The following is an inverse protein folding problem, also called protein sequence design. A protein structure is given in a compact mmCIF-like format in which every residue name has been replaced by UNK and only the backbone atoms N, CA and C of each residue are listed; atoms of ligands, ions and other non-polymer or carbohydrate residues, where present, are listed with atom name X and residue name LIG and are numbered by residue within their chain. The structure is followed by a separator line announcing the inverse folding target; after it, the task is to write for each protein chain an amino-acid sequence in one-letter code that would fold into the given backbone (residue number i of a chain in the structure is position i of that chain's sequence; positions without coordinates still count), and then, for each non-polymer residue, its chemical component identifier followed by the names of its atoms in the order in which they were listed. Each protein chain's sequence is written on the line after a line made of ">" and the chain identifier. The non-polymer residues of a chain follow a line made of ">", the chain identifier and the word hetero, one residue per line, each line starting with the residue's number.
data_IF_022322894827
#
_entry.id   IF_022322894827
#
_cell.length_a   1.000
_cell.length_b   1.000
_cell.length_c   1.000
_cell.angle_alpha   90.00
_cell.angle_beta   90.00
_cell.angle_gamma   90.00
#
_symmetry.space_group_name_H-M   'P 1'
#
loop_
_entity.id
_entity.type
_entity.pdbx_description
1 polymer ?
#
# COMPACT_ATOMS: atom_id res chain seq x y z
N UNK A 1 -6.53 -6.43 -18.63
CA UNK A 1 -5.83 -5.69 -18.46
C UNK A 1 -5.85 -4.80 -17.50
N UNK A 2 -6.73 -4.15 -16.54
CA UNK A 2 -7.46 -3.62 -15.91
C UNK A 2 -6.82 -3.73 -14.51
N UNK A 3 -7.27 -5.07 -14.08
CA UNK A 3 -6.77 -6.13 -12.89
C UNK A 3 -5.51 -5.80 -12.54
N UNK A 4 -4.29 -6.33 -13.61
CA UNK A 4 -2.96 -6.21 -13.42
C UNK A 4 -2.17 -4.58 -13.26
N UNK A 5 -3.11 -3.45 -14.09
CA UNK A 5 -2.50 -2.36 -13.44
C UNK A 5 -3.09 -2.17 -12.48
N UNK A 6 -3.76 -2.25 -11.80
CA UNK A 6 -3.98 -2.01 -10.36
C UNK A 6 -3.60 -2.44 -8.87
N UNK A 7 -3.11 -4.16 -9.43
CA UNK A 7 -2.20 -5.10 -8.85
C UNK A 7 -0.62 -3.78 -8.86
N UNK A 8 -0.41 -3.80 -10.25
CA UNK A 8 1.01 -3.36 -9.69
C UNK A 8 1.42 -1.89 -9.03
N UNK A 9 0.07 -1.27 -9.44
CA UNK A 9 0.27 0.13 -8.94
C UNK A 9 0.14 -0.09 -7.48
N UNK A 10 -0.49 -0.95 -6.69
CA UNK A 10 -1.06 -1.42 -5.49
C UNK A 10 0.69 -1.95 -4.89
N UNK A 11 1.39 -2.66 -5.80
CA UNK A 11 2.41 -3.16 -5.75
C UNK A 11 3.80 -1.91 -5.22
N UNK A 12 3.81 -1.13 -6.23
CA UNK A 12 4.44 -0.16 -5.99
C UNK A 12 4.45 0.85 -4.85
N UNK A 13 3.11 1.22 -4.59
CA UNK A 13 2.36 2.15 -3.21
C UNK A 13 2.89 1.41 -2.07
N UNK A 14 2.94 0.22 -2.21
CA UNK A 14 3.11 -0.50 -1.12
C UNK A 14 4.51 -0.37 -0.52
N UNK A 15 5.76 -0.74 -1.61
CA UNK A 15 6.95 -0.41 -1.29
C UNK A 15 7.23 0.79 -1.12
N UNK A 16 6.93 1.63 -1.40
CA UNK A 16 6.80 3.11 -1.29
C UNK A 16 6.58 3.35 0.04
N UNK A 17 5.71 3.00 0.70
CA UNK A 17 5.05 3.02 1.83
C UNK A 17 5.88 1.98 2.89
N UNK A 18 6.38 0.93 2.99
CA UNK A 18 7.39 0.17 3.47
C UNK A 18 8.68 0.99 3.19
N UNK A 19 9.43 0.92 2.36
CA UNK A 19 10.74 2.38 2.54
C UNK A 19 10.52 3.51 3.72
N UNK A 20 9.72 4.03 3.37
CA UNK A 20 9.39 5.02 3.50
C UNK A 20 8.84 5.24 5.32
N UNK A 21 8.20 4.61 5.24
CA UNK A 21 7.25 4.36 6.89
C UNK A 21 6.97 3.11 7.68
N UNK A 22 7.01 2.28 6.70
CA UNK A 22 7.21 0.58 7.68
C UNK A 22 8.18 0.40 8.47
N UNK A 23 9.54 0.60 7.74
CA UNK A 23 11.13 0.47 8.36
C UNK A 23 11.18 1.24 9.52
N UNK A 24 10.63 2.44 9.73
CA UNK A 24 10.74 3.41 10.24
C UNK A 24 9.60 2.92 11.57
N UNK A 25 9.09 2.27 11.30
CA UNK A 25 7.84 2.31 12.48
C UNK A 25 8.36 2.26 13.93
N UNK A 26 9.26 1.37 14.02
CA UNK A 26 9.59 1.47 15.85
C UNK A 26 9.88 2.78 16.02
N UNK A 27 11.09 3.46 15.66
CA UNK A 27 11.27 4.68 15.35
C UNK A 27 10.03 6.41 15.50
N UNK A 28 9.04 5.99 14.86
CA UNK A 28 8.58 6.34 14.60
C UNK A 28 7.67 6.54 16.10
N UNK A 29 7.35 5.33 16.36
CA UNK A 29 6.49 5.02 17.81
C UNK A 29 7.33 5.79 18.55
N UNK A 30 8.27 5.42 18.62
CA UNK A 30 9.50 5.76 19.77
C UNK A 30 9.36 7.24 20.16
N UNK A 31 10.13 7.81 18.80
CA UNK A 31 10.17 9.32 19.09
C UNK A 31 8.76 9.96 18.61
N UNK A 32 7.49 9.37 18.83
CA UNK A 32 6.44 10.71 18.12
C UNK A 32 6.72 11.20 17.35
N UNK A 33 7.29 12.21 17.02
CA UNK A 33 7.50 13.26 16.37
C UNK A 33 8.88 13.67 15.16
N UNK A 34 9.97 12.97 15.44
CA UNK A 34 11.12 13.43 15.37
C UNK A 34 12.04 12.15 14.63
N UNK A 35 11.64 11.13 13.69
CA UNK A 35 12.28 10.40 13.31
C UNK A 35 12.41 10.60 11.98
N UNK A 36 14.01 11.06 11.43
CA UNK A 36 14.60 11.40 10.64
C UNK A 36 15.47 10.41 10.03
N UNK A 37 15.25 10.31 8.63
CA UNK A 37 15.95 9.69 7.59
C UNK A 37 17.67 9.86 7.98
N UNK A 38 18.39 9.08 7.09
CA UNK A 38 20.00 9.10 7.10
C UNK A 38 20.19 10.56 6.46
N UNK A 39 19.07 10.83 5.96
CA UNK A 39 19.29 12.18 4.70
C UNK A 39 18.74 13.25 5.56
N UNK A 40 18.15 13.32 6.44
CA UNK A 40 17.76 14.24 8.05
C UNK A 40 15.61 15.04 7.51
N UNK A 41 15.85 14.21 6.66
CA UNK A 41 13.75 14.31 5.99
C UNK A 41 12.88 13.49 6.97
N UNK A 42 12.10 13.92 7.38
CA UNK A 42 10.76 13.75 8.29
C UNK A 42 10.13 12.38 7.45
N UNK A 43 10.39 11.53 8.07
CA UNK A 43 9.61 9.75 7.67
C UNK A 43 8.10 10.21 8.10
N UNK A 44 7.91 10.53 8.81
CA UNK A 44 6.25 10.19 9.65
C UNK A 44 5.36 11.07 8.20
N UNK A 45 5.99 12.18 8.13
CA UNK A 45 4.95 12.75 7.35
C UNK A 45 4.90 12.25 5.94
N UNK A 46 5.70 12.59 5.49
CA UNK A 46 6.38 12.05 4.08
C UNK A 46 5.78 10.21 3.45
N UNK A 47 6.17 9.76 4.78
CA UNK A 47 6.04 8.20 4.54
C UNK A 47 4.27 7.55 4.64
N UNK A 48 3.94 8.13 5.78
CA UNK A 48 2.66 7.50 5.97
C UNK A 48 1.43 8.25 4.93
N UNK A 49 1.67 9.13 3.88
CA UNK A 49 0.79 9.03 2.89
C UNK A 49 0.61 8.55 1.54
N UNK A 50 1.44 7.65 1.46
CA UNK A 50 1.60 6.50 1.01
C UNK A 50 0.81 5.20 0.97
N UNK A 51 0.56 5.31 2.19
CA UNK A 51 -0.42 4.15 2.44
C UNK A 51 -2.05 4.38 2.11
N UNK A 52 -2.45 5.41 1.97
CA UNK A 52 -3.90 6.26 1.07
C UNK A 52 -3.68 5.23 -0.50
N UNK A 53 -2.87 5.49 -1.07
CA UNK A 53 -3.31 5.31 -2.56
C UNK A 53 -2.79 3.85 -2.78
N UNK A 54 -1.91 2.84 -1.94
CA UNK A 54 -1.62 1.72 -1.39
C UNK A 54 -2.82 1.02 -1.33
N UNK A 55 -3.74 1.37 -0.02
CA UNK A 55 -4.80 0.52 0.25
C UNK A 55 -6.19 0.86 -1.20
N UNK A 56 -5.94 2.03 -1.46
CA UNK A 56 -7.10 2.30 -2.95
C UNK A 56 -6.94 1.09 -3.67
N UNK A 57 -5.72 1.42 -4.17
CA UNK A 57 -5.43 0.60 -5.33
C UNK A 57 -5.69 -1.23 -5.01
N UNK A 58 -5.15 -1.22 -3.56
CA UNK A 58 -5.33 -3.08 -3.40
C UNK A 58 -6.88 -3.53 -3.32
N UNK A 59 -7.69 -2.67 -3.05
CA UNK A 59 -9.34 -2.25 -2.52
C UNK A 59 -9.97 -3.11 -3.65
N UNK A 60 -9.41 -1.42 -4.96
CA UNK A 60 -9.66 -2.08 -6.19
C UNK A 60 -9.19 -3.32 -6.85
N UNK A 61 -8.29 -3.68 -6.64
CA UNK A 61 -7.71 -5.11 -7.13
C UNK A 61 -8.73 -5.96 -6.24
N UNK A 62 -8.74 -6.51 -4.83
CA UNK A 62 -9.12 -6.88 -4.41
C UNK A 62 -10.52 -7.51 -5.16
N UNK A 63 -11.38 -6.32 -5.01
CA UNK A 63 -12.96 -6.40 -5.22
C UNK A 63 -12.91 -6.87 -6.78
N UNK A 64 -11.85 -6.70 -7.79
CA UNK A 64 -11.78 -7.38 -9.67
C UNK A 64 -11.86 -8.37 -9.07
N UNK A 65 -10.62 -9.00 -7.83
CA UNK A 65 -10.61 -10.36 -8.39
C UNK A 65 -11.41 -11.28 -7.76
N UNK A 66 -12.10 -10.53 -6.34
CA UNK A 66 -13.70 -10.78 -5.94
C UNK A 66 -14.78 -11.19 -7.24
N UNK A 67 -15.14 -9.91 -7.95
CA UNK A 67 -16.01 -10.11 -9.07
C UNK A 67 -15.45 -11.48 -10.04
N UNK A 68 -14.13 -11.88 -10.53
CA UNK A 68 -13.39 -12.67 -11.41
C UNK A 68 -14.02 -13.77 -10.90
N UNK A 69 -13.63 -14.24 -9.33
CA UNK A 69 -14.39 -15.76 -8.20
C UNK A 69 -15.42 -15.74 -8.42
N UNK A 70 -16.44 -15.16 -8.25
CA UNK A 70 -18.24 -14.89 -8.45
C UNK A 70 -18.22 -15.28 -9.66
N UNK A 71 -17.92 -14.78 -10.68
CA UNK A 71 -18.01 -15.04 -11.97
C UNK A 71 -17.66 -16.44 -12.20
N UNK A 72 -16.74 -16.66 -12.14
CA UNK A 72 -15.91 -18.41 -12.48
C UNK A 72 -17.17 -19.12 -11.24
N UNK A 73 -17.75 -18.93 -10.27
CA UNK A 73 -18.33 -19.97 -9.51
C UNK A 73 -19.54 -20.05 -9.89
N UNK A 74 -20.24 -19.08 -10.63
CA UNK A 74 -21.82 -18.82 -10.97
C UNK A 74 -21.36 -19.49 -12.37
N UNK A 75 -20.87 -19.46 -13.28
CA UNK A 75 -20.24 -20.64 -14.41
C UNK A 75 -20.18 -21.93 -14.44
N UNK A 76 -19.56 -22.51 -12.98
CA UNK A 76 -19.66 -23.91 -12.94
C UNK A 76 -20.71 -24.66 -11.94
N UNK A 77 -21.61 -23.76 -11.63
CA UNK A 77 -23.27 -24.54 -11.02
C UNK A 77 -24.24 -24.04 -13.28
#
# INVERSE_FOLDING_TARGET
>A
MKFMIHTIAALFFWWLFDERYYQYRDCIQAASSSCYGPEGSNLISGGAVWSVPALLFSSIAAYQLYKLIRHYRGRRM
#
